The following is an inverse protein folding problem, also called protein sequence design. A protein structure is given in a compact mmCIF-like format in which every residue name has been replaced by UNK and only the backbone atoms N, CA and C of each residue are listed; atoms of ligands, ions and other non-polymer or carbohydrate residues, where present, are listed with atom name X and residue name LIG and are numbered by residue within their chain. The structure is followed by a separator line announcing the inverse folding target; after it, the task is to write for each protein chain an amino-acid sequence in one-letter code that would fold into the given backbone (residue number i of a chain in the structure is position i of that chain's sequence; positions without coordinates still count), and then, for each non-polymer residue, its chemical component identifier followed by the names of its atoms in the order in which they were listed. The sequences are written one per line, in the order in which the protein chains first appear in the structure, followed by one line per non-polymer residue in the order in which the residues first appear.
data_IF_303047365228
#
_entry.id   IF_303047365228
#
_cell.length_a   1.000
_cell.length_b   1.000
_cell.length_c   1.000
_cell.angle_alpha   90.00
_cell.angle_beta   90.00
_cell.angle_gamma   90.00
#
_symmetry.space_group_name_H-M   'P 1'
#
loop_
_entity.id
_entity.type
_entity.pdbx_description
1 polymer ?
#
# COMPACT_ATOMS: atom_id res chain seq x y z
N UNK A 1 10.08 -20.17 -7.16
CA UNK A 1 8.45 -20.86 -6.83
C UNK A 1 7.74 -20.08 -8.64
N UNK A 2 7.05 -21.00 -8.38
CA UNK A 2 6.15 -20.62 -9.73
C UNK A 2 4.62 -20.50 -9.47
N UNK A 3 4.10 -19.94 -10.28
CA UNK A 3 2.87 -19.50 -10.54
C UNK A 3 2.50 -19.29 -12.00
N UNK A 4 1.06 -20.29 -11.98
CA UNK A 4 0.73 -19.89 -13.52
C UNK A 4 -0.72 -19.19 -13.09
N UNK A 5 -0.71 -17.90 -13.81
CA UNK A 5 -2.53 -17.29 -13.89
C UNK A 5 -3.52 -18.48 -14.39
N UNK A 6 -2.90 -19.51 -15.51
CA UNK A 6 -4.54 -20.56 -15.78
C UNK A 6 -4.63 -21.21 -14.55
N UNK A 7 -3.56 -21.59 -13.29
CA UNK A 7 -3.44 -22.48 -12.37
C UNK A 7 -3.16 -21.57 -11.41
N UNK A 8 -4.19 -20.33 -10.59
CA UNK A 8 -3.88 -20.05 -9.26
C UNK A 8 -3.70 -20.73 -8.50
N UNK A 9 -5.28 -21.37 -8.22
CA UNK A 9 -5.01 -21.78 -7.25
C UNK A 9 -4.00 -23.34 -6.61
N UNK A 10 -4.14 -24.21 -7.62
CA UNK A 10 -3.50 -24.85 -7.87
C UNK A 10 -1.70 -24.73 -7.57
N UNK A 11 -1.26 -23.41 -7.93
CA UNK A 11 -0.40 -23.16 -7.80
C UNK A 11 -0.03 -22.94 -6.48
N UNK A 12 -0.46 -22.38 -5.62
CA UNK A 12 -0.65 -21.93 -4.38
C UNK A 12 -0.51 -23.23 -3.73
N UNK A 13 -1.69 -24.23 -4.23
CA UNK A 13 -1.54 -25.57 -3.45
C UNK A 13 0.07 -26.13 -3.12
N UNK A 14 0.47 -26.13 -4.56
CA UNK A 14 2.16 -26.70 -4.98
C UNK A 14 2.92 -25.78 -4.33
N UNK A 15 3.26 -24.39 -4.45
CA UNK A 15 4.04 -23.55 -3.32
C UNK A 15 4.11 -24.05 -1.54
N UNK A 16 2.85 -24.34 -1.24
CA UNK A 16 2.32 -24.10 0.09
C UNK A 16 2.75 -25.87 0.64
N UNK A 17 2.64 -27.13 -0.31
CA UNK A 17 2.75 -28.57 -0.18
C UNK A 17 4.36 -29.20 -0.54
N UNK A 18 4.79 -28.62 -1.87
CA UNK A 18 5.84 -29.39 -2.73
C UNK A 18 7.06 -28.15 -2.28
N UNK A 19 6.99 -27.16 -2.28
CA UNK A 19 8.44 -26.32 -2.17
C UNK A 19 8.59 -26.19 -0.97
N UNK A 20 9.86 -26.48 -0.61
CA UNK A 20 10.63 -26.61 0.42
C UNK A 20 10.36 -24.75 1.26
N UNK A 21 10.03 -24.70 1.94
CA UNK A 21 9.91 -23.78 2.77
C UNK A 21 9.02 -23.08 2.12
N UNK A 22 8.09 -23.23 1.45
CA UNK A 22 7.17 -22.56 0.78
C UNK A 22 5.70 -22.33 1.59
N UNK A 23 5.02 -22.79 2.45
CA UNK A 23 4.49 -22.84 3.42
C UNK A 23 4.83 -21.52 4.21
N UNK A 24 6.00 -21.26 4.86
CA UNK A 24 6.61 -20.89 5.49
C UNK A 24 6.38 -18.97 4.66
N UNK A 25 7.10 -19.00 3.82
CA UNK A 25 7.27 -18.00 2.60
C UNK A 25 5.84 -17.38 2.68
N UNK A 26 4.79 -18.44 2.32
CA UNK A 26 3.02 -18.01 1.78
C UNK A 26 2.64 -17.47 3.06
N UNK A 27 2.71 -17.97 4.15
CA UNK A 27 2.42 -17.45 5.47
C UNK A 27 3.09 -16.38 6.09
N UNK A 28 3.78 -15.66 5.77
CA UNK A 28 5.16 -14.70 6.15
C UNK A 28 4.70 -13.83 5.15
N UNK A 29 3.98 -14.03 3.73
CA UNK A 29 3.48 -13.01 2.70
C UNK A 29 1.92 -12.20 3.36
N UNK A 30 1.11 -13.03 3.38
CA UNK A 30 -0.13 -13.38 3.84
C UNK A 30 -0.33 -12.46 5.17
N UNK A 31 0.27 -13.05 6.51
CA UNK A 31 0.99 -12.07 7.76
C UNK A 31 1.21 -10.62 7.35
N UNK A 32 2.20 -11.08 6.56
CA UNK A 32 2.78 -9.71 6.28
C UNK A 32 2.17 -8.39 5.75
N UNK A 33 1.03 -8.45 5.00
CA UNK A 33 0.07 -8.15 4.00
C UNK A 33 -0.64 -7.34 5.26
N UNK A 34 -0.97 -7.82 6.02
CA UNK A 34 -2.06 -7.38 7.06
C UNK A 34 -1.23 -6.65 8.05
N UNK A 35 -0.11 -6.88 8.73
CA UNK A 35 1.03 -6.48 9.86
C UNK A 35 1.31 -4.96 9.01
N UNK A 36 1.35 -4.74 7.86
CA UNK A 36 1.74 -3.65 6.84
C UNK A 36 0.71 -2.54 7.17
N UNK A 37 -0.35 -3.30 6.63
CA UNK A 37 -1.38 -2.04 6.72
C UNK A 37 -2.03 -1.57 8.12
N UNK A 38 -1.81 -2.91 9.03
CA UNK A 38 -2.22 -2.05 10.67
C UNK A 38 -0.66 -1.18 10.95
N UNK A 39 0.33 -1.33 10.33
CA UNK A 39 1.70 -0.32 10.89
C UNK A 39 1.65 1.03 10.32
N UNK A 40 1.05 0.96 9.06
CA UNK A 40 0.54 2.08 8.15
C UNK A 40 -0.71 2.62 8.68
N UNK A 41 -1.58 2.43 8.90
CA UNK A 41 -2.69 2.76 9.83
C UNK A 41 -2.21 3.24 11.45
N UNK A 42 -1.36 2.84 11.90
CA UNK A 42 -0.65 3.54 12.83
C UNK A 42 0.14 4.60 12.97
N UNK A 43 1.08 4.33 11.86
CA UNK A 43 1.92 5.78 10.93
C UNK A 43 0.89 7.11 10.58
N UNK A 44 0.17 6.48 9.98
CA UNK A 44 -0.81 7.64 9.52
C UNK A 44 -1.76 8.66 10.35
N UNK A 45 -2.14 7.85 11.81
CA UNK A 45 -2.91 8.39 12.77
C UNK A 45 -1.74 8.88 13.63
N UNK A 46 -0.99 8.40 13.80
CA UNK A 46 0.23 9.39 14.12
C UNK A 46 0.84 10.88 13.49
N UNK A 47 0.85 10.62 11.88
CA UNK A 47 0.68 12.07 11.34
C UNK A 47 -0.59 12.96 10.92
N UNK A 48 -1.70 12.42 11.54
CA UNK A 48 -3.23 12.70 12.32
C UNK A 48 -2.91 13.76 13.56
N UNK A 49 -2.54 13.09 14.45
CA UNK A 49 -2.24 13.52 15.43
C UNK A 49 -1.33 14.46 15.71
N UNK A 50 -0.37 14.00 15.37
CA UNK A 50 0.99 15.57 15.79
C UNK A 50 0.50 16.78 14.41
N UNK A 51 -0.51 16.67 13.69
CA UNK A 51 -1.03 17.94 12.83
C UNK A 51 0.19 17.52 11.68
N UNK A 52 0.55 16.35 11.22
CA UNK A 52 2.10 16.78 10.32
C UNK A 52 1.63 16.89 8.35
N UNK A 53 0.43 16.58 8.61
CA UNK A 53 0.00 17.19 7.12
C UNK A 53 -0.38 18.77 7.08
N UNK A 54 -0.01 19.58 8.27
CA UNK A 54 0.30 20.80 7.86
C UNK A 54 1.20 21.79 7.21
N UNK A 55 1.06 22.60 7.08
CA UNK A 55 2.40 23.09 6.34
C UNK A 55 3.28 23.87 7.14
N UNK A 56 5.04 23.07 6.92
CA UNK A 56 4.97 22.83 5.23
C UNK A 56 5.75 21.55 4.99
N UNK A 57 4.27 20.35 5.26
CA UNK A 57 4.16 19.45 4.97
C UNK A 57 3.69 18.81 4.50
N UNK A 58 2.44 19.47 3.57
CA UNK A 58 1.58 18.66 2.67
C UNK A 58 2.26 17.89 2.38
N UNK A 59 3.24 18.25 1.18
CA UNK A 59 3.56 16.83 0.36
C UNK A 59 3.92 15.61 1.05
N UNK A 60 4.40 15.69 2.15
CA UNK A 60 5.00 14.34 2.78
C UNK A 60 3.54 13.52 2.99
N UNK A 61 2.21 14.48 3.61
CA UNK A 61 0.76 13.42 3.85
C UNK A 61 0.01 13.14 2.30
N UNK A 62 0.64 14.03 1.32
CA UNK A 62 -0.18 13.56 -0.14
C UNK A 62 0.53 12.69 -1.04
N UNK A 63 2.01 12.22 -0.85
CA UNK A 63 2.61 10.93 -1.31
C UNK A 63 2.82 9.67 -0.11
N UNK A 64 2.23 10.35 0.86
CA UNK A 64 1.76 9.12 1.66
C UNK A 64 0.45 8.97 1.53
N UNK A 65 -0.46 9.72 1.17
CA UNK A 65 -1.89 9.44 1.02
C UNK A 65 -2.20 8.32 -0.44
N UNK A 66 -1.04 8.92 -1.48
CA UNK A 66 -1.03 7.69 -2.57
C UNK A 66 -0.32 6.82 -2.55
N UNK A 67 0.50 6.79 -1.21
CA UNK A 67 1.46 5.38 -1.37
C UNK A 67 -0.10 4.07 -0.56
N UNK A 68 -0.48 4.85 0.23
CA UNK A 68 -1.96 4.41 0.71
C UNK A 68 -2.88 3.78 0.42
N UNK A 69 -3.11 4.42 -0.79
CA UNK A 69 -4.20 4.00 -2.15
C UNK A 69 -3.62 3.28 -2.98
N UNK A 70 -2.35 2.83 -3.31
CA UNK A 70 -1.40 2.06 -3.91
C UNK A 70 -1.46 1.10 -3.14
N UNK A 71 -1.30 0.64 -2.00
CA UNK A 71 -1.41 -0.46 -0.85
C UNK A 71 -2.37 -1.25 -1.16
N UNK A 72 -3.68 -0.08 -1.26
CA UNK A 72 -4.88 -0.82 -1.22
C UNK A 72 -4.89 -1.81 -2.64
N UNK A 73 -4.41 -1.21 -3.70
CA UNK A 73 -4.89 -1.89 -5.05
C UNK A 73 -4.01 -2.73 -5.04
N UNK A 74 -2.37 -2.88 -4.75
CA UNK A 74 -1.56 -3.48 -4.51
C UNK A 74 -2.46 -5.02 -3.52
N UNK A 75 -3.03 -5.27 -2.07
CA UNK A 75 -3.51 -5.71 -1.02
C UNK A 75 -4.89 -6.47 -2.31
N UNK A 76 -5.44 -5.59 -2.25
CA UNK A 76 -6.23 -6.28 -3.58
C UNK A 76 -6.28 -7.32 -4.75
N UNK A 77 -5.16 -6.39 -5.26
CA UNK A 77 -4.63 -7.34 -6.51
C UNK A 77 -4.20 -9.05 -6.11
N UNK A 78 -3.38 -8.61 -4.97
CA UNK A 78 -2.72 -10.03 -4.53
C UNK A 78 -3.36 -10.97 -4.05
N UNK A 79 -4.89 -10.03 -3.25
CA UNK A 79 -5.55 -11.11 -2.49
C UNK A 79 -6.25 -11.91 -3.74
N UNK A 80 -6.96 -12.04 -4.90
CA UNK A 80 -7.39 -12.45 -6.24
C UNK A 80 -6.38 -13.40 -6.49
N UNK A 81 -4.81 -13.19 -6.32
CA UNK A 81 -4.03 -14.50 -6.97
C UNK A 81 -4.35 -15.59 -6.77
N UNK A 82 -4.66 -15.93 -5.35
CA UNK A 82 -4.80 -17.80 -5.31
C UNK A 82 -6.36 -17.94 -5.93
N UNK A 83 -7.24 -17.38 -6.41
CA UNK A 83 -7.90 -17.78 -7.53
C UNK A 83 -9.49 -18.54 -6.92
N UNK A 84 -9.31 -18.64 -5.65
CA UNK A 84 -10.23 -19.63 -4.84
C UNK A 84 -11.22 -18.65 -4.80
N UNK A 85 -12.32 -19.38 -3.85
CA UNK A 85 -13.86 -18.82 -3.67
C UNK A 85 -13.95 -17.39 -2.99
N UNK A 86 -13.33 -16.80 -2.11
CA UNK A 86 -13.37 -15.64 -2.00
C UNK A 86 -12.44 -14.56 -2.86
N UNK A 87 -11.28 -15.39 -2.98
CA UNK A 87 -10.69 -14.25 -4.66
C UNK A 87 -11.65 -13.93 -5.35
N UNK A 88 -12.08 -15.18 -6.11
CA UNK A 88 -13.32 -14.45 -7.27
C UNK A 88 -14.47 -13.87 -7.07
N UNK A 89 -15.22 -14.05 -5.64
CA UNK A 89 -16.55 -13.48 -5.58
C UNK A 89 -16.22 -11.93 -4.73
N UNK A 90 -14.77 -12.05 -3.94
CA UNK A 90 -14.21 -10.35 -3.97
C UNK A 90 -13.48 -9.92 -4.77
N UNK A 91 -13.39 -10.14 -6.12
CA UNK A 91 -12.77 -9.35 -6.93
C UNK A 91 -14.18 -9.13 -7.84
N UNK A 92 -15.30 -9.94 -8.05
CA UNK A 92 -16.67 -9.74 -8.60
C UNK A 92 -17.37 -8.53 -8.21
N UNK A 93 -16.98 -8.11 -6.43
CA UNK A 93 -17.84 -7.44 -5.97
C UNK A 93 -16.96 -5.76 -5.95
N UNK A 94 -15.82 -6.25 -6.09
CA UNK A 94 -14.91 -4.94 -6.05
C UNK A 94 -14.77 -4.10 -7.49
N UNK A 95 -14.53 -4.86 -8.56
CA UNK A 95 -14.66 -4.57 -10.19
C UNK A 95 -16.09 -4.37 -10.16
N UNK A 96 -17.28 -4.91 -9.82
CA UNK A 96 -18.59 -4.25 -10.02
C UNK A 96 -18.80 -2.62 -9.52
N UNK A 97 -18.08 -2.90 -8.28
CA UNK A 97 -18.37 -1.10 -7.57
C UNK A 97 -17.66 -0.41 -8.35
N UNK A 98 -16.68 -0.55 -9.13
CA UNK A 98 -15.70 0.27 -10.33
C UNK A 98 -17.15 0.81 -11.32
N UNK A 99 -17.60 -0.36 -12.05
CA UNK A 99 -18.61 0.38 -12.46
C UNK A 99 -20.10 1.01 -12.37
N UNK A 100 -19.94 0.98 -11.44
CA UNK A 100 -21.00 1.68 -10.27
C UNK A 100 -20.86 3.26 -9.67
N UNK A 101 -19.83 3.52 -10.65
CA UNK A 101 -19.28 5.33 -9.62
C UNK A 101 -20.71 6.33 -11.25
N UNK A 102 -21.04 7.37 -9.99
CA UNK A 102 -21.89 8.13 -11.23
C UNK A 102 -21.29 8.83 -11.40
N UNK A 103 -20.89 8.47 -13.02
CA UNK A 103 -20.04 9.25 -13.70
C UNK A 103 -20.75 10.71 -14.02
N UNK A 104 -22.13 10.80 -14.00
CA UNK A 104 -22.89 11.58 -14.26
C UNK A 104 -22.86 12.94 -13.21
N UNK A 105 -22.55 12.73 -11.93
CA UNK A 105 -22.01 14.01 -11.10
C UNK A 105 -21.32 14.70 -12.09
N UNK A 106 -20.55 14.33 -13.42
CA UNK A 106 -19.73 15.34 -14.04
C UNK A 106 -20.74 16.20 -15.16
N UNK A 107 -20.56 17.20 -14.82
CA UNK A 107 -21.86 18.17 -15.24
C UNK A 107 -21.71 18.21 -17.17
N UNK A 108 -20.41 17.14 -17.92
CA UNK A 108 -20.57 17.19 -19.26
C UNK A 108 -20.51 15.56 -19.42
N UNK A 109 -20.86 14.96 -18.74
CA UNK A 109 -21.62 13.48 -18.88
C UNK A 109 -22.95 13.56 -18.32
N UNK A 110 -23.73 12.91 -19.76
CA UNK A 110 -24.87 12.22 -19.10
C UNK A 110 -25.06 10.89 -18.86
N UNK A 111 -25.92 10.81 -18.27
CA UNK A 111 -26.53 9.50 -17.82
C UNK A 111 -26.13 8.60 -18.46
N UNK A 112 -26.66 8.69 -20.05
CA UNK A 112 -26.02 7.09 -20.91
C UNK A 112 -24.56 6.89 -21.14
N UNK A 113 -24.09 7.98 -21.20
CA UNK A 113 -22.29 8.12 -21.05
C UNK A 113 -21.73 7.40 -20.24
N UNK A 114 -22.22 7.84 -18.69
CA UNK A 114 -22.05 7.28 -17.56
C UNK A 114 -22.11 6.36 -17.32
N UNK A 115 -22.94 5.57 -18.05
CA UNK A 115 -23.34 3.97 -17.78
C UNK A 115 -22.28 3.34 -18.70
N UNK A 116 -22.34 3.70 -19.92
CA UNK A 116 -21.24 3.20 -20.73
C UNK A 116 -20.09 3.16 -20.08
N UNK A 117 -19.61 4.30 -19.27
CA UNK A 117 -18.08 4.41 -19.13
C UNK A 117 -17.68 3.55 -18.08
N UNK A 118 -18.91 3.35 -16.94
CA UNK A 118 -18.99 2.11 -16.38
C UNK A 118 -18.34 1.18 -16.76
N UNK A 119 -19.49 0.81 -17.26
CA UNK A 119 -19.29 -0.90 -18.11
C UNK A 119 -18.07 -0.93 -18.68
N UNK A 120 -17.68 0.11 -19.44
CA UNK A 120 -15.83 0.16 -20.17
C UNK A 120 -15.35 0.10 -19.13
N UNK A 121 -15.26 0.23 -18.26
CA UNK A 121 -14.07 0.52 -16.95
C UNK A 121 -13.98 -0.88 -16.27
N UNK A 122 -15.28 -1.68 -16.09
CA UNK A 122 -15.80 -2.90 -15.73
C UNK A 122 -14.83 -3.67 -16.40
N UNK A 123 -15.02 -3.91 -18.32
CA UNK A 123 -14.71 -4.78 -18.24
C UNK A 123 -12.77 -4.66 -18.99
N UNK A 124 -12.70 -3.38 -18.85
CA UNK A 124 -11.43 -2.89 -18.77
C UNK A 124 -10.55 -3.97 -17.81
N UNK A 125 -11.29 -3.64 -16.02
CA UNK A 125 -10.43 -4.16 -15.12
C UNK A 125 -9.97 -5.60 -15.31
N UNK A 126 -11.40 -6.06 -15.92
CA UNK A 126 -11.59 -7.76 -15.99
C UNK A 126 -10.57 -8.27 -17.10
N UNK A 127 -10.45 -7.49 -17.84
CA UNK A 127 -9.86 -8.18 -19.28
C UNK A 127 -10.67 -8.94 -20.00
N UNK A 128 -11.73 -9.05 -19.74
CA UNK A 128 -13.03 -9.93 -20.50
C UNK A 128 -14.17 -9.14 -19.69
N UNK A 129 -15.63 -9.88 -20.12
CA UNK A 129 -16.64 -9.43 -20.04
C UNK A 129 -16.76 -10.37 -18.59
N UNK A 130 -16.16 -11.48 -18.21
CA UNK A 130 -16.09 -12.48 -16.92
C UNK A 130 -14.93 -12.13 -16.73
N UNK A 131 -14.83 -12.57 -15.00
CA UNK A 131 -13.50 -12.98 -14.51
C UNK A 131 -13.26 -14.18 -14.88
N UNK A 132 -12.04 -13.91 -15.45
CA UNK A 132 -11.15 -15.28 -16.49
C UNK A 132 -9.40 -15.21 -16.29
N UNK A 133 -9.10 -16.52 -16.84
CA UNK A 133 -7.62 -16.33 -16.33
C UNK A 133 -6.71 -14.48 -17.41
N UNK A 134 -7.53 -14.02 -18.26
CA UNK A 134 -6.95 -12.69 -18.91
C UNK A 134 -6.87 -12.05 -17.37
N UNK A 135 -7.89 -11.54 -16.45
CA UNK A 135 -7.98 -11.31 -15.19
C UNK A 135 -6.97 -11.23 -14.39
N UNK A 136 -6.82 -12.31 -13.97
CA UNK A 136 -5.44 -13.31 -13.43
C UNK A 136 -4.54 -12.78 -14.13
N UNK A 137 -4.08 -12.91 -15.15
CA UNK A 137 -3.09 -12.38 -16.14
C UNK A 137 -2.62 -10.82 -15.95
N UNK A 138 -3.48 -10.42 -15.51
CA UNK A 138 -3.34 -8.66 -15.55
C UNK A 138 -3.07 -8.46 -14.20
N UNK A 139 -3.91 -8.93 -13.43
CA UNK A 139 -3.49 -8.60 -11.46
C UNK A 139 -2.44 -9.18 -11.57
N UNK A 140 -1.61 -10.40 -11.85
CA UNK A 140 -0.04 -11.15 -11.66
C UNK A 140 0.81 -10.25 -12.02
N UNK A 141 0.63 -9.48 -13.41
CA UNK A 141 1.56 -8.65 -13.89
C UNK A 141 1.76 -6.94 -12.82
N UNK A 142 0.21 -6.79 -12.41
CA UNK A 142 0.38 -5.39 -11.99
C UNK A 142 0.64 -5.44 -10.06
N UNK A 143 0.64 -6.71 -9.68
CA UNK A 143 1.09 -6.77 -8.51
C UNK A 143 2.19 -7.60 -7.93
N UNK A 144 3.23 -7.91 -9.17
CA UNK A 144 4.79 -8.38 -8.92
C UNK A 144 5.70 -7.58 -9.41
N UNK A 145 5.24 -6.75 -10.23
CA UNK A 145 5.90 -5.96 -10.84
C UNK A 145 5.34 -4.24 -11.13
N UNK A 146 4.56 -4.16 -11.14
CA UNK A 146 3.86 -2.57 -12.09
C UNK A 146 3.50 -1.71 -10.47
N UNK A 147 2.99 -2.36 -9.80
CA UNK A 147 2.58 -1.65 -8.50
C UNK A 147 3.66 -1.53 -7.25
N UNK A 148 4.43 -2.53 -7.15
CA UNK A 148 5.58 -2.55 -6.39
C UNK A 148 6.27 -1.32 -6.68
N UNK A 149 6.83 -1.48 -8.28
CA UNK A 149 7.82 -0.47 -8.87
C UNK A 149 7.42 1.23 -8.31
N UNK A 150 6.01 1.19 -8.75
CA UNK A 150 4.97 2.81 -8.19
C UNK A 150 5.59 2.76 -6.88
N UNK A 151 5.17 2.03 -6.07
CA UNK A 151 5.46 2.03 -4.29
C UNK A 151 6.62 2.59 -4.28
N UNK A 152 7.55 2.00 -4.69
CA UNK A 152 9.45 2.31 -4.65
C UNK A 152 9.16 3.62 -4.80
N UNK A 153 8.96 4.11 -6.00
CA UNK A 153 8.96 5.37 -6.66
C UNK A 153 8.47 6.44 -5.82
N UNK A 154 7.14 6.31 -5.06
CA UNK A 154 6.25 6.92 -4.32
C UNK A 154 6.80 7.08 -2.74
N UNK A 155 7.37 5.90 -1.83
CA UNK A 155 8.11 5.78 -1.14
C UNK A 155 9.26 6.51 -1.16
N UNK A 156 9.96 6.69 -2.53
CA UNK A 156 11.65 7.83 -2.55
C UNK A 156 10.94 9.34 -2.46
N UNK A 157 9.77 9.55 -2.90
CA UNK A 157 9.35 10.84 -2.82
C UNK A 157 9.13 11.31 -1.62
N UNK A 158 8.07 10.43 -0.98
CA UNK A 158 8.24 10.72 0.56
C UNK A 158 8.86 10.81 1.16
N UNK A 159 10.10 10.17 1.30
CA UNK A 159 10.87 10.38 1.95
C UNK A 159 11.74 11.61 1.29
N UNK A 160 11.86 11.68 0.40
CA UNK A 160 12.68 12.92 -0.25
C UNK A 160 12.00 14.28 0.35
N UNK A 161 10.67 14.56 0.41
CA UNK A 161 9.76 15.69 1.00
C UNK A 161 9.98 15.28 2.64
N UNK A 162 9.96 14.47 3.01
CA UNK A 162 10.21 14.35 4.78
C UNK A 162 11.80 15.01 4.56
N UNK A 163 12.90 14.41 4.12
CA UNK A 163 14.21 15.49 4.14
C UNK A 163 13.94 16.52 3.94
N UNK A 164 13.47 17.42 2.94
CA UNK A 164 13.57 18.52 3.03
C UNK A 164 12.50 19.69 4.43
N UNK A 165 11.87 19.05 4.37
CA UNK A 165 11.14 19.87 5.49
C UNK A 165 11.26 19.54 7.31
N UNK A 166 11.63 18.39 7.38
CA UNK A 166 12.34 17.69 8.64
C UNK A 166 10.85 17.35 9.21
N UNK A 167 11.17 15.99 10.60
CA UNK A 167 9.93 15.54 11.31
C UNK A 167 9.54 16.93 11.53
N UNK A 168 8.14 16.40 12.16
CA UNK A 168 6.98 16.87 13.24
C UNK A 168 7.88 16.45 14.32
N UNK A 169 7.22 17.16 15.46
CA UNK A 169 6.83 16.61 17.11
C UNK A 169 5.79 16.81 17.59
N UNK A 170 5.43 16.54 18.98
CA UNK A 170 4.13 16.29 19.60
C UNK A 170 3.84 17.65 19.63
N UNK A 171 4.42 18.65 19.74
CA UNK A 171 4.32 20.42 20.29
C UNK A 171 4.83 21.36 18.75
N UNK A 172 4.74 20.45 17.89
CA UNK A 172 4.74 21.30 16.52
C UNK A 172 6.28 22.55 16.78
N UNK A 173 7.03 22.24 17.08
CA UNK A 173 7.88 22.93 17.31
C UNK A 173 9.12 23.27 16.39
N UNK A 174 9.27 23.99 15.33
CA UNK A 174 10.03 23.96 14.00
C UNK A 174 11.73 24.05 14.20
N UNK A 175 12.15 22.62 14.58
CA UNK A 175 13.52 22.39 15.01
C UNK A 175 14.59 23.48 14.10
N UNK A 176 14.58 23.38 13.07
CA UNK A 176 15.26 23.70 11.67
C UNK A 176 15.54 25.29 11.63
N UNK A 177 14.30 25.95 12.55
CA UNK A 177 14.49 27.78 12.28
C UNK A 177 15.56 28.03 13.42
N UNK A 178 15.93 27.28 14.56
CA UNK A 178 16.70 27.85 15.22
C UNK A 178 18.12 27.44 15.70
N UNK A 179 18.74 27.18 14.85
CA UNK A 179 20.40 26.78 14.98
C UNK A 179 21.47 27.59 15.34
N UNK A 180 22.53 26.76 15.70
CA UNK A 180 23.68 27.55 16.10
C UNK A 180 24.69 28.12 15.41
N UNK A 181 25.63 28.63 15.23
CA UNK A 181 26.63 28.74 14.69
C UNK A 181 27.15 27.98 13.56
N UNK A 182 27.18 26.34 13.98
CA UNK A 182 27.61 25.29 13.13
C UNK A 182 26.16 25.01 12.21
N UNK A 183 25.30 25.58 12.27
CA UNK A 183 23.94 25.04 11.45
C UNK A 183 23.09 24.01 12.31
N UNK A 184 23.58 23.17 13.67
CA UNK A 184 23.18 22.66 14.09
C UNK A 184 21.48 22.85 15.02
N UNK A 185 20.53 22.41 15.01
CA UNK A 185 19.50 22.55 15.36
C UNK A 185 19.63 22.88 17.11
N UNK A 186 19.35 23.79 17.72
CA UNK A 186 19.34 24.09 18.84
C UNK A 186 18.07 23.22 20.03
N UNK A 187 17.08 22.90 19.09
CA UNK A 187 15.91 22.83 19.62
C UNK A 187 15.66 20.85 19.95
N UNK A 188 16.62 20.26 18.30
CA UNK A 188 17.44 19.23 18.31
C UNK A 188 17.99 18.32 18.98
N UNK A 189 17.55 17.02 18.73
CA UNK A 189 18.26 15.72 19.31
C UNK A 189 18.72 14.94 17.79
N UNK A 190 20.15 14.79 18.72
CA UNK A 190 20.73 13.58 17.51
C UNK A 190 19.55 12.44 17.00
N UNK A 191 19.63 12.66 15.78
CA UNK A 191 18.77 10.84 15.78
C UNK A 191 19.91 9.54 16.11
N UNK A 192 21.55 10.04 15.39
CA UNK A 192 22.27 9.13 16.18
C UNK A 192 22.99 9.39 17.34
N UNK A 193 23.16 8.44 18.23
CA UNK A 193 22.66 6.95 18.44
C UNK A 193 21.20 7.08 19.11
N UNK A 194 20.76 8.23 19.72
CA UNK A 194 19.44 8.19 20.25
C UNK A 194 18.33 7.62 19.73
N UNK A 195 17.91 7.51 18.56
CA UNK A 195 16.61 7.51 17.55
C UNK A 195 17.08 5.72 17.21
N UNK A 196 18.43 5.93 16.44
CA UNK A 196 18.82 4.48 16.19
C UNK A 196 18.39 3.13 17.23
N UNK A 197 19.39 3.62 18.66
CA UNK A 197 18.70 2.50 19.72
C UNK A 197 17.18 2.42 20.12
N UNK A 198 16.57 3.55 20.15
CA UNK A 198 14.90 3.46 20.49
C UNK A 198 14.26 2.84 19.41
N UNK A 199 14.29 2.98 17.83
CA UNK A 199 14.14 1.97 16.97
C UNK A 199 13.93 0.41 17.19
N UNK A 200 15.17 -0.16 17.55
CA UNK A 200 15.85 -1.31 17.58
C UNK A 200 14.73 -2.11 18.50
N UNK A 201 13.92 -1.70 19.92
CA UNK A 201 13.13 -2.67 20.77
C UNK A 201 11.60 -2.59 19.88
N UNK A 202 11.43 -1.39 19.26
CA UNK A 202 10.02 -1.44 18.08
C UNK A 202 9.89 -2.55 17.32
N UNK A 203 11.69 -2.63 16.43
CA UNK A 203 11.69 -3.60 15.50
C UNK A 203 11.58 -5.03 16.27
N UNK A 204 12.15 -5.29 17.48
CA UNK A 204 11.99 -6.37 18.02
C UNK A 204 10.69 -6.86 18.63
N UNK A 205 9.56 -5.87 18.73
CA UNK A 205 8.85 -6.55 19.38
C UNK A 205 7.58 -6.46 18.55
N UNK A 206 7.90 -6.03 16.96
CA UNK A 206 6.91 -6.37 15.86
C UNK A 206 7.35 -7.72 15.20
N UNK A 207 9.08 -7.64 15.15
CA UNK A 207 9.01 -9.35 14.60
C UNK A 207 8.61 -10.12 15.62
N UNK A 208 8.51 -10.01 16.87
CA UNK A 208 7.72 -10.78 18.08
C UNK A 208 6.22 -11.38 17.91
N UNK A 209 5.78 -10.23 17.99
CA UNK A 209 4.08 -10.34 17.05
C UNK A 209 4.26 -11.14 15.87
N UNK A 210 5.03 -10.45 15.08
CA UNK A 210 4.93 -11.32 13.27
C UNK A 210 5.10 -12.74 13.34
N UNK A 211 5.61 -13.32 14.12
CA UNK A 211 6.52 -14.47 14.24
C UNK A 211 5.21 -15.32 15.22
N UNK A 212 5.06 -14.91 16.00
CA UNK A 212 3.55 -16.24 16.95
C UNK A 212 2.53 -16.32 16.01
N UNK A 213 1.97 -14.69 15.36
CA UNK A 213 0.44 -14.77 14.23
C UNK A 213 0.79 -15.51 12.95
#
# INVERSE_FOLDING_TARGET
MFYSPGQGFESVEYIMRDVQWGWLIRYMHAVGASAFFAVVYIHMFRGLMYGSYKPPRELVWIFGMLIYVALMAEGFLGYVLPWGNMSYWGAQVIISLAGAIPFDILPFIDGKDAKEIGEALTTWVRGDYLLSTATVNKFFALHVVAIPLVLVALVFLHILALHEVGSNNPDGVEIKQNKDENGIPKDGIPFHPYYTVKDLPGVIIFLMIFAVV
#
